data_IF_542876715734
#
_entry.id   IF_542876715734
#
_cell.length_a   1.000
_cell.length_b   1.000
_cell.length_c   1.000
_cell.angle_alpha   90.00
_cell.angle_beta   90.00
_cell.angle_gamma   90.00
#
_symmetry.space_group_name_H-M   'P 1'
#
loop_
_entity.id
_entity.type
_entity.pdbx_description
1 polymer ?
#
# COMPACT_ATOMS: atom_id res chain seq x y z
N UNK A 1 -0.20 -4.82 -17.31
CA UNK A 1 0.47 -4.51 -16.27
C UNK A 1 0.81 -3.24 -15.80
N UNK A 2 -0.72 -2.58 -15.39
CA UNK A 2 -0.77 -1.27 -14.70
C UNK A 2 -1.96 -0.85 -14.28
N UNK A 3 -1.40 -0.72 -12.82
CA UNK A 3 -1.88 -0.56 -11.91
C UNK A 3 -2.41 0.62 -11.29
N UNK A 4 -3.75 1.47 -11.58
CA UNK A 4 -3.66 2.93 -11.05
C UNK A 4 -2.81 3.32 -9.88
N UNK A 5 -3.51 2.25 -8.72
CA UNK A 5 -2.70 2.42 -7.51
C UNK A 5 -1.60 2.61 -7.17
N UNK A 6 -0.83 2.21 -8.25
CA UNK A 6 0.88 2.30 -8.20
C UNK A 6 1.54 3.21 -9.28
N UNK A 7 0.75 4.51 -9.47
CA UNK A 7 1.22 5.29 -10.02
C UNK A 7 1.52 6.32 -9.37
N UNK A 8 2.75 7.25 -9.59
CA UNK A 8 3.68 8.35 -8.90
C UNK A 8 2.52 9.65 -8.90
N UNK A 9 1.65 9.81 -9.42
CA UNK A 9 0.76 10.61 -10.20
C UNK A 9 0.41 11.59 -8.74
N UNK A 10 0.13 12.82 -8.64
CA UNK A 10 -0.06 13.63 -7.65
C UNK A 10 -1.57 13.09 -7.14
N UNK A 11 -2.50 12.85 -7.69
CA UNK A 11 -4.13 12.58 -7.44
C UNK A 11 -3.78 11.44 -8.36
N UNK A 12 -5.16 10.75 -7.50
CA UNK A 12 -6.15 9.48 -7.64
C UNK A 12 -6.39 9.73 -8.70
N UNK A 13 -6.22 8.86 -10.08
CA UNK A 13 -7.00 8.59 -10.95
C UNK A 13 -8.36 7.61 -10.82
N UNK A 14 -9.26 8.35 -9.93
CA UNK A 14 -10.02 7.20 -9.87
C UNK A 14 -11.55 6.82 -10.98
N UNK A 15 -11.21 7.56 -11.77
CA UNK A 15 -11.81 6.94 -13.22
C UNK A 15 -11.83 5.80 -13.58
N UNK A 16 -10.02 5.18 -13.52
CA UNK A 16 -9.89 4.32 -14.18
C UNK A 16 -9.32 3.37 -13.00
N UNK A 17 -9.68 3.50 -11.67
CA UNK A 17 -9.79 2.19 -10.30
C UNK A 17 -10.97 1.52 -10.43
N UNK A 18 -10.50 -0.07 -10.63
CA UNK A 18 -11.88 -0.83 -10.48
C UNK A 18 -11.36 -1.62 -9.03
N UNK A 19 -12.17 -2.34 -8.87
CA UNK A 19 -12.22 -3.63 -7.37
C UNK A 19 -11.05 -4.37 -7.90
N UNK A 20 -10.90 -4.86 -9.26
CA UNK A 20 -9.97 -5.81 -9.41
C UNK A 20 -8.26 -5.42 -9.56
N UNK A 21 -8.27 -4.11 -9.19
CA UNK A 21 -7.03 -3.44 -9.35
C UNK A 21 -6.65 -3.57 -7.80
N UNK A 22 -7.58 -3.06 -6.73
CA UNK A 22 -6.95 -2.80 -5.36
C UNK A 22 -6.41 -3.87 -4.37
N UNK A 23 -6.94 -5.50 -4.31
CA UNK A 23 -6.39 -6.33 -3.65
C UNK A 23 -4.93 -6.50 -3.98
N UNK A 24 -4.59 -6.58 -5.58
CA UNK A 24 -3.07 -6.74 -6.08
C UNK A 24 -2.04 -5.69 -6.19
N UNK A 25 -2.93 -4.40 -5.90
CA UNK A 25 -2.31 -3.15 -5.48
C UNK A 25 -1.45 -3.57 -3.92
N UNK A 26 -2.10 -4.31 -2.98
CA UNK A 26 -1.90 -4.31 -1.41
C UNK A 26 -1.13 -5.13 -1.43
N UNK A 27 -0.94 -6.23 -2.56
CA UNK A 27 -0.29 -7.36 -2.64
C UNK A 27 1.04 -7.10 -2.56
N UNK A 28 1.26 -6.60 -4.00
CA UNK A 28 2.53 -6.12 -4.60
C UNK A 28 3.25 -5.03 -3.58
N UNK A 29 2.51 -4.00 -2.90
CA UNK A 29 3.53 -2.81 -1.99
C UNK A 29 3.72 -3.61 -0.86
N UNK A 30 3.32 -4.25 -0.05
CA UNK A 30 3.68 -5.32 1.28
C UNK A 30 4.36 -6.40 0.55
N UNK A 31 4.68 -6.87 -0.10
CA UNK A 31 5.76 -7.90 -0.89
C UNK A 31 6.69 -6.86 -1.18
N UNK A 32 6.76 -6.10 -1.97
CA UNK A 32 7.93 -5.06 -1.92
C UNK A 32 8.51 -4.44 -0.32
N UNK A 33 7.47 -4.11 0.27
CA UNK A 33 7.99 -3.51 1.93
C UNK A 33 8.84 -4.87 2.25
N UNK A 34 8.35 -5.98 2.32
CA UNK A 34 8.83 -7.02 3.32
C UNK A 34 9.94 -7.74 2.57
N UNK A 35 10.17 -7.62 1.14
CA UNK A 35 11.90 -7.95 0.89
C UNK A 35 12.81 -6.28 1.24
N UNK A 36 12.31 -5.28 1.24
CA UNK A 36 13.62 -4.23 1.29
C UNK A 36 13.37 -3.64 2.54
N UNK A 37 12.51 -3.97 3.93
CA UNK A 37 12.98 -3.78 5.08
C UNK A 37 14.21 -4.59 5.48
N UNK A 38 14.21 -5.50 5.22
CA UNK A 38 15.26 -6.37 6.30
C UNK A 38 17.02 -5.96 5.41
N UNK A 39 16.62 -5.42 4.01
CA UNK A 39 17.98 -4.80 3.44
C UNK A 39 17.81 -3.77 3.71
N UNK A 40 17.44 -2.60 4.69
CA UNK A 40 17.43 -1.59 4.68
C UNK A 40 17.86 -0.98 6.74
N UNK A 41 17.22 -2.77 7.35
CA UNK A 41 17.62 -2.67 8.63
C UNK A 41 19.40 -3.64 8.56
N UNK A 42 19.85 -4.13 7.48
CA UNK A 42 21.28 -4.51 7.72
C UNK A 42 22.23 -3.58 7.16
N UNK A 43 21.77 -2.56 7.08
CA UNK A 43 23.08 -1.37 6.72
C UNK A 43 23.66 -1.18 8.03
N UNK A 44 25.17 -1.01 7.41
CA UNK A 44 26.35 -0.75 8.38
C UNK A 44 25.96 1.13 8.48
N UNK A 45 26.01 1.83 9.74
CA UNK A 45 25.83 3.32 9.78
C UNK A 45 24.50 3.87 9.06
N UNK A 46 23.82 3.46 9.67
CA UNK A 46 22.42 3.89 8.96
C UNK A 46 22.39 5.53 9.19
N UNK A 47 21.88 6.33 8.01
CA UNK A 47 21.36 7.64 7.91
C UNK A 47 19.67 8.46 8.12
N UNK A 48 19.85 9.35 8.02
CA UNK A 48 18.40 9.81 7.35
C UNK A 48 18.22 9.26 6.01
N UNK A 49 18.69 9.67 4.95
CA UNK A 49 18.41 9.82 3.63
C UNK A 49 18.46 7.60 3.24
N UNK A 50 19.45 7.26 3.83
CA UNK A 50 19.55 5.67 3.88
C UNK A 50 18.35 5.17 4.46
N UNK A 51 17.74 5.11 5.53
CA UNK A 51 17.37 4.22 6.58
C UNK A 51 15.79 4.60 6.49
N UNK A 52 15.75 6.13 7.09
CA UNK A 52 14.49 6.81 7.37
C UNK A 52 13.93 7.72 6.19
N UNK A 53 14.46 7.75 5.12
CA UNK A 53 13.54 8.57 4.10
C UNK A 53 13.08 7.33 3.07
N UNK A 54 14.01 6.12 3.09
CA UNK A 54 13.46 5.02 2.42
C UNK A 54 11.60 4.37 3.15
N UNK A 55 11.94 4.14 4.66
CA UNK A 55 11.02 3.51 5.38
C UNK A 55 9.98 4.57 5.26
N UNK A 56 9.69 5.79 5.02
CA UNK A 56 8.50 6.67 4.97
C UNK A 56 7.96 6.69 3.47
N UNK A 57 8.95 6.43 2.69
CA UNK A 57 8.61 6.42 1.23
C UNK A 57 7.61 5.10 1.20
N UNK A 58 8.33 3.97 1.34
CA UNK A 58 7.58 2.81 1.56
C UNK A 58 5.72 2.88 2.06
N UNK A 59 5.81 3.63 3.51
CA UNK A 59 4.68 3.54 4.29
C UNK A 59 3.68 4.83 3.62
N UNK A 60 4.42 5.71 2.57
CA UNK A 60 3.53 6.63 2.02
C UNK A 60 3.17 5.75 0.60
N UNK A 61 4.07 4.88 0.03
CA UNK A 61 3.46 4.46 -1.13
C UNK A 61 1.75 3.45 -0.62
N UNK A 62 2.17 2.78 0.77
CA UNK A 62 1.19 1.94 1.17
C UNK A 62 -0.41 2.80 2.04
N UNK A 63 -0.10 3.88 2.47
CA UNK A 63 -0.84 4.90 3.16
C UNK A 63 -1.66 5.73 1.49
N UNK A 64 -1.26 6.30 0.49
CA UNK A 64 -1.74 6.25 -0.73
C UNK A 64 -2.67 5.47 -1.12
N UNK A 65 -2.17 3.72 -1.67
CA UNK A 65 -3.14 3.06 -2.15
C UNK A 65 -3.92 2.87 -1.01
N UNK A 66 -3.73 2.57 0.36
CA UNK A 66 -4.90 2.23 0.95
C UNK A 66 -6.20 3.31 1.13
N UNK A 67 -5.71 4.79 1.37
CA UNK A 67 -6.66 5.91 1.44
C UNK A 67 -7.65 5.93 0.07
N UNK A 68 -6.85 6.01 -0.91
CA UNK A 68 -8.27 5.40 -1.96
C UNK A 68 -9.04 4.25 -1.81
N UNK A 69 -8.90 3.42 -1.31
CA UNK A 69 -9.34 1.82 -1.34
C UNK A 69 -10.65 2.53 -0.39
N UNK A 70 -10.31 3.15 1.21
CA UNK A 70 -10.90 3.65 1.95
C UNK A 70 -11.83 4.50 1.84
N UNK A 71 -11.97 5.60 0.66
CA UNK A 71 -12.17 6.55 0.39
C UNK A 71 -13.44 5.82 -0.27
N UNK A 72 -13.36 4.98 -1.52
CA UNK A 72 -14.32 4.61 -2.46
C UNK A 72 -15.14 3.79 -1.64
N UNK A 73 -14.46 3.08 -0.52
CA UNK A 73 -15.26 2.23 0.36
C UNK A 73 -16.86 2.84 1.04
N UNK A 74 -16.29 4.23 1.40
CA UNK A 74 -16.63 5.05 2.05
C UNK A 74 -17.81 5.77 1.06
N UNK A 75 -17.65 6.05 0.10
CA UNK A 75 -18.61 6.77 -0.78
C UNK A 75 -18.99 6.16 -2.00
N UNK A 76 -18.72 4.85 -2.80
CA UNK A 76 -19.29 3.99 -3.59
C UNK A 76 -19.37 3.15 -2.66
N UNK A 77 -19.55 2.41 -1.52
CA UNK A 77 -19.95 0.62 -1.35
C UNK A 77 -20.71 0.04 -1.97
N UNK A 78 -20.59 -1.11 -2.24
CA UNK A 78 -20.91 -2.54 -2.73
C UNK A 78 -20.83 -3.95 -2.74
N UNK A 79 -20.89 -4.62 -2.73
CA UNK A 79 -20.51 -6.37 -2.49
C UNK A 79 -19.52 -6.17 -2.42
N UNK A 80 -19.02 -6.68 -3.70
CA UNK A 80 -17.56 -6.51 -4.07
C UNK A 80 -16.63 -5.66 -3.60
N UNK A 81 -16.75 -4.58 -3.94
CA UNK A 81 -15.43 -3.26 -2.76
C UNK A 81 -15.65 -3.71 -1.74
N UNK A 82 -16.72 -4.09 -0.67
CA UNK A 82 -16.96 -4.21 0.66
C UNK A 82 -15.96 -5.83 0.84
N UNK A 83 -16.03 -6.87 -0.65
CA UNK A 83 -15.01 -7.75 0.18
C UNK A 83 -13.89 -7.81 -0.03
N UNK A 84 -13.42 -6.70 -0.73
CA UNK A 84 -12.29 -6.61 -1.42
C UNK A 84 -11.39 -5.80 0.04
N UNK A 85 -11.96 -4.55 0.12
CA UNK A 85 -12.05 -3.59 1.35
C UNK A 85 -11.24 -4.94 2.80
N UNK A 86 -12.44 -5.63 2.68
CA UNK A 86 -12.35 -6.71 4.20
C UNK A 86 -10.52 -7.18 3.78
N UNK A 87 -10.47 -8.14 2.91
CA UNK A 87 -9.06 -9.18 2.32
C UNK A 87 -8.01 -7.67 2.39
N UNK A 88 -8.21 -6.65 1.96
CA UNK A 88 -7.20 -5.95 2.28
C UNK A 88 -6.85 -5.15 3.45
N UNK A 89 -7.66 -5.32 4.25
CA UNK A 89 -7.72 -4.94 6.07
C UNK A 89 -6.78 -5.84 6.67
N UNK A 90 -7.46 -6.90 6.41
CA UNK A 90 -6.51 -8.48 6.97
C UNK A 90 -5.55 -7.98 7.11
N UNK A 91 -5.02 -8.09 5.42
CA UNK A 91 -3.46 -8.19 5.13
C UNK A 91 -2.80 -7.17 5.86
N UNK A 92 -3.33 -5.68 6.11
CA UNK A 92 -2.63 -4.60 6.82
C UNK A 92 -2.43 -5.09 8.40
N UNK A 93 -3.62 -5.54 8.47
CA UNK A 93 -3.68 -5.98 9.64
C UNK A 93 -2.17 -6.75 9.92
N UNK A 94 -1.91 -8.28 9.61
CA UNK A 94 -1.27 -8.95 9.67
C UNK A 94 -0.04 -7.98 9.67
N UNK A 95 0.39 -7.39 8.45
CA UNK A 95 1.71 -6.84 8.12
C UNK A 95 2.34 -5.92 8.93
N UNK A 96 0.77 -4.72 9.97
CA UNK A 96 1.11 -3.56 10.96
C UNK A 96 1.79 -4.70 12.16
N UNK A 97 1.43 -5.77 12.28
CA UNK A 97 1.91 -6.81 13.24
C UNK A 97 3.59 -7.48 13.45
N UNK A 98 3.26 -7.65 11.70
CA UNK A 98 5.18 -8.24 11.48
C UNK A 98 6.03 -6.89 11.89
N UNK A 99 5.92 -5.58 11.47
CA UNK A 99 6.47 -4.74 11.51
C UNK A 99 7.25 -4.06 12.91
N UNK A 100 6.27 -4.14 13.59
CA UNK A 100 6.31 -3.40 14.81
C UNK A 100 7.20 -4.27 15.91
#
# INVERSE_FOLDING_TARGET
>A
MNNPLLTDDLLPKFDHIRTEHMEPAIDQILSENRMKIPQLAQQDDPTWDTLVQPMQAMENKLANAWSVICHLNGVANNDELRQVYKNCLEKLTEYSTEIR
#
